data_IF_933865712704
#
_entry.id   IF_933865712704
#
_cell.length_a   1.000
_cell.length_b   1.000
_cell.length_c   1.000
_cell.angle_alpha   90.00
_cell.angle_beta   90.00
_cell.angle_gamma   90.00
#
_symmetry.space_group_name_H-M   'P 1'
#
loop_
_entity.id
_entity.type
_entity.pdbx_description
1 polymer ?
#
# COMPACT_ATOMS: atom_id res chain seq x y z
N UNK A 1 1.39 7.59 -12.44
CA UNK A 1 0.55 6.59 -12.95
C UNK A 1 -0.18 6.00 -11.94
N UNK A 2 -1.29 5.33 -11.69
CA UNK A 2 -1.96 4.67 -11.05
C UNK A 2 -2.20 3.13 -11.24
N UNK A 3 -2.09 2.49 -9.78
CA UNK A 3 -1.62 1.18 -9.77
C UNK A 3 -2.47 0.29 -8.79
N UNK A 4 -3.12 -0.83 -9.07
CA UNK A 4 -4.12 -1.00 -8.26
C UNK A 4 -3.16 -2.37 -7.69
N UNK A 5 -2.96 -2.94 -6.71
CA UNK A 5 -2.54 -3.91 -5.66
C UNK A 5 -3.57 -4.11 -5.38
N UNK A 6 -4.44 -5.69 -5.40
CA UNK A 6 -5.46 -6.44 -4.90
C UNK A 6 -5.11 -6.88 -3.89
N UNK A 7 -6.22 -7.05 -2.92
CA UNK A 7 -5.46 -7.85 -1.72
C UNK A 7 -5.74 -9.16 -1.47
N UNK A 8 -6.21 -9.99 -2.26
CA UNK A 8 -6.65 -11.43 -2.74
C UNK A 8 -5.46 -12.01 -3.74
N UNK A 9 -4.68 -11.26 -3.96
CA UNK A 9 -3.10 -11.44 -5.18
C UNK A 9 -2.05 -11.74 -4.09
N UNK A 10 -0.97 -12.72 -4.48
CA UNK A 10 0.62 -12.81 -3.93
C UNK A 10 0.95 -11.94 -4.65
N UNK A 11 2.25 -11.99 -4.47
CA UNK A 11 3.28 -10.67 -5.33
C UNK A 11 3.01 -10.18 -6.81
N UNK A 12 2.47 -9.35 -6.99
CA UNK A 12 1.96 -8.64 -7.63
C UNK A 12 3.10 -7.76 -8.61
N UNK A 13 3.50 -8.46 -9.84
CA UNK A 13 4.92 -7.06 -10.46
C UNK A 13 4.17 -6.01 -11.11
N UNK A 14 4.95 -4.66 -11.39
CA UNK A 14 4.22 -3.67 -11.81
C UNK A 14 5.92 -3.31 -12.51
N UNK A 15 6.71 -3.94 -13.22
CA UNK A 15 7.65 -3.66 -14.20
C UNK A 15 8.93 -2.97 -13.26
N UNK A 16 9.39 -2.38 -14.41
CA UNK A 16 10.54 -1.48 -13.46
C UNK A 16 10.50 -0.08 -13.61
N UNK A 17 10.97 0.25 -12.39
CA UNK A 17 11.06 1.68 -12.63
C UNK A 17 11.47 2.65 -13.49
N UNK A 18 11.31 3.75 -14.15
CA UNK A 18 11.62 4.42 -14.95
C UNK A 18 12.46 5.45 -14.48
N UNK A 19 11.86 6.11 -13.67
CA UNK A 19 13.13 7.34 -12.94
C UNK A 19 12.74 6.92 -10.85
N UNK A 20 13.77 7.68 -10.25
CA UNK A 20 13.74 7.97 -9.17
C UNK A 20 12.46 8.35 -8.05
N UNK A 21 11.79 8.14 -7.43
CA UNK A 21 10.17 8.88 -7.27
C UNK A 21 9.52 7.90 -6.01
N UNK A 22 8.59 8.41 -5.60
CA UNK A 22 8.07 7.66 -4.12
C UNK A 22 6.68 7.17 -4.53
N UNK A 23 6.38 5.98 -4.05
CA UNK A 23 5.08 5.17 -3.98
C UNK A 23 4.38 5.43 -3.03
N UNK A 24 3.18 6.21 -3.67
CA UNK A 24 2.23 6.57 -2.04
C UNK A 24 1.15 5.28 -2.22
N UNK A 25 0.27 4.90 -1.34
CA UNK A 25 -0.79 3.81 -1.45
C UNK A 25 -1.88 4.69 -0.44
N UNK A 26 -3.23 4.59 -1.07
CA UNK A 26 -4.39 5.31 -0.56
C UNK A 26 -5.50 3.47 -0.73
N UNK A 27 -6.75 4.20 -0.37
CA UNK A 27 -7.66 3.59 0.28
C UNK A 27 -7.55 1.85 0.66
N UNK A 28 -8.98 1.61 0.56
CA UNK A 28 -8.78 0.37 1.86
C UNK A 28 -9.46 -0.66 1.29
N UNK A 29 -8.61 -1.50 2.07
CA UNK A 29 -9.27 -3.41 1.32
C UNK A 29 -9.67 -4.17 2.60
N UNK A 30 -10.73 -5.22 2.52
CA UNK A 30 -11.27 -5.74 3.12
C UNK A 30 -10.41 -7.14 3.67
N UNK A 31 -10.44 -7.22 4.83
CA UNK A 31 -10.04 -8.40 5.44
C UNK A 31 -10.39 -9.59 5.21
N UNK A 32 -11.77 -9.96 5.02
CA UNK A 32 -12.93 -11.19 4.76
C UNK A 32 -13.81 -10.33 3.98
N UNK A 33 -14.25 -10.83 2.69
CA UNK A 33 -15.02 -10.52 1.95
C UNK A 33 -16.29 -11.16 2.30
N UNK A 34 -16.67 -11.79 3.35
CA UNK A 34 -17.82 -11.95 4.06
C UNK A 34 -18.38 -11.68 5.50
N UNK A 35 -17.09 -10.50 5.74
CA UNK A 35 -17.42 -9.33 6.89
C UNK A 35 -16.74 -8.22 6.56
N UNK A 36 -17.32 -7.42 6.04
CA UNK A 36 -17.85 -5.88 5.03
C UNK A 36 -16.76 -4.89 5.93
N UNK A 37 -16.88 -5.43 7.45
CA UNK A 37 -16.78 -4.07 8.58
C UNK A 37 -15.42 -4.02 8.63
N UNK A 38 -14.16 -5.23 8.59
CA UNK A 38 -13.14 -5.15 8.21
C UNK A 38 -12.16 -4.49 7.73
N UNK A 39 -12.08 -3.23 7.42
CA UNK A 39 -11.12 -2.55 6.49
C UNK A 39 -9.84 -2.07 7.06
N UNK A 40 -9.32 -2.38 6.20
CA UNK A 40 -6.98 -1.67 6.06
C UNK A 40 -6.91 -1.15 5.47
N UNK A 41 -6.04 0.57 5.62
CA UNK A 41 -5.32 1.07 4.91
C UNK A 41 -4.00 0.13 4.71
N UNK A 42 -3.12 1.30 3.74
CA UNK A 42 -1.59 0.24 2.98
C UNK A 42 -0.98 0.07 4.24
N UNK A 43 -0.99 0.90 5.43
CA UNK A 43 0.27 0.63 6.79
C UNK A 43 0.08 -0.30 7.34
N UNK A 44 -1.41 -1.28 6.96
CA UNK A 44 -1.80 -2.08 8.04
C UNK A 44 -2.76 -1.56 9.38
N UNK A 45 -2.98 0.00 9.74
CA UNK A 45 -3.59 0.57 10.40
C UNK A 45 -4.89 1.10 9.87
N UNK A 46 -5.99 0.97 10.91
CA UNK A 46 -7.74 1.18 10.87
C UNK A 46 -7.69 2.56 10.58
N UNK A 47 -8.73 2.96 9.54
CA UNK A 47 -9.38 4.02 9.03
C UNK A 47 -10.81 4.40 9.51
N UNK A 48 -11.54 2.82 9.90
CA UNK A 48 -12.43 2.67 10.26
C UNK A 48 -13.32 1.27 10.60
N UNK A 49 -13.86 0.95 11.88
CA UNK A 49 -14.26 -1.05 11.71
C UNK A 49 -13.52 -1.15 12.94
N UNK A 50 -14.72 -2.31 13.57
CA UNK A 50 -14.31 -2.39 15.13
C UNK A 50 -13.16 -4.08 14.72
N UNK A 51 -11.84 -2.96 15.06
CA UNK A 51 -10.59 -3.63 16.10
C UNK A 51 -10.07 -4.87 14.95
N UNK A 52 -9.26 -4.79 14.06
CA UNK A 52 -7.88 -5.94 14.88
C UNK A 52 -6.81 -5.16 14.69
N UNK A 53 -6.07 -4.17 15.49
CA UNK A 53 -4.88 -3.91 15.19
C UNK A 53 -4.17 -5.90 15.33
N UNK A 54 -3.67 -6.34 14.80
CA UNK A 54 -3.24 -7.97 14.50
C UNK A 54 -1.65 -7.60 15.41
N UNK A 55 -1.67 -7.42 16.48
CA UNK A 55 -0.13 -7.54 17.09
C UNK A 55 0.23 -9.17 16.88
N UNK A 56 1.09 -9.31 15.98
CA UNK A 56 2.19 -9.96 15.91
C UNK A 56 1.24 -11.71 15.96
N UNK A 57 0.50 -11.27 14.67
CA UNK A 57 -0.60 -12.99 14.93
C UNK A 57 0.79 -13.62 13.81
N UNK A 58 1.33 -15.18 14.39
CA UNK A 58 1.97 -15.88 13.68
C UNK A 58 2.12 -16.47 12.72
N UNK A 59 0.69 -16.28 11.97
CA UNK A 59 0.40 -16.60 10.75
C UNK A 59 1.04 -15.35 9.69
N UNK A 60 1.35 -14.13 10.11
CA UNK A 60 2.01 -13.18 9.52
C UNK A 60 3.31 -14.01 8.53
N UNK A 61 2.77 -13.85 7.04
CA UNK A 61 3.51 -14.52 6.59
C UNK A 61 5.04 -13.46 6.61
N UNK A 62 5.18 -12.31 6.57
CA UNK A 62 6.77 -11.52 7.08
C UNK A 62 6.87 -11.00 8.23
N UNK A 63 7.68 -11.27 9.11
CA UNK A 63 7.65 -10.73 10.31
C UNK A 63 8.20 -9.20 10.09
N UNK A 64 8.66 -8.83 9.27
CA UNK A 64 9.07 -7.56 8.95
C UNK A 64 7.95 -6.12 9.08
N UNK A 65 6.54 -6.54 8.70
CA UNK A 65 5.78 -5.72 9.04
C UNK A 65 4.42 -6.37 9.67
N UNK A 66 3.32 -5.65 9.66
CA UNK A 66 2.42 -5.99 10.40
C UNK A 66 1.21 -6.69 9.02
N UNK A 67 0.70 -7.67 9.84
CA UNK A 67 -0.79 -8.21 9.09
C UNK A 67 -1.70 -7.47 8.54
N UNK A 68 -1.95 -7.62 7.49
CA UNK A 68 -2.82 -6.71 6.67
C UNK A 68 -1.64 -5.37 6.03
N UNK A 69 -0.65 -5.24 6.09
CA UNK A 69 0.03 -4.09 5.51
C UNK A 69 0.74 -4.19 4.14
N UNK A 70 0.30 -3.47 3.64
CA UNK A 70 1.14 -3.24 2.00
C UNK A 70 2.65 -3.49 2.61
N UNK A 71 3.55 -4.94 1.54
CA UNK A 71 4.67 -4.77 1.62
C UNK A 71 5.02 -4.59 0.11
N UNK A 72 6.45 -4.33 0.07
CA UNK A 72 7.05 -4.60 -1.07
C UNK A 72 8.03 -5.88 -1.03
N UNK A 73 8.65 -6.54 -2.06
CA UNK A 73 9.64 -7.04 -2.65
C UNK A 73 10.36 -6.44 -3.31
N UNK A 74 11.85 -6.38 -3.26
CA UNK A 74 12.67 -5.74 -4.35
C UNK A 74 14.10 -6.56 -4.11
N UNK A 75 14.49 -7.64 -4.89
CA UNK A 75 15.13 -8.61 -4.78
C UNK A 75 14.66 -9.38 -3.31
N UNK A 76 15.76 -9.37 -2.39
CA UNK A 76 16.08 -10.38 -1.49
C UNK A 76 15.16 -9.94 -0.39
N UNK A 77 15.04 -8.56 -0.16
CA UNK A 77 14.50 -7.12 0.78
C UNK A 77 13.06 -7.51 0.56
N UNK A 78 12.24 -7.33 1.60
CA UNK A 78 11.02 -7.42 1.86
C UNK A 78 10.86 -5.82 3.33
N UNK A 79 9.92 -4.94 2.54
CA UNK A 79 9.91 -3.56 3.52
C UNK A 79 8.55 -3.16 3.58
N UNK A 80 7.95 -3.20 4.89
CA UNK A 80 6.36 -2.90 5.03
C UNK A 80 6.34 -0.95 4.64
N UNK A 81 5.09 -1.11 4.22
CA UNK A 81 4.72 0.33 3.89
C UNK A 81 4.04 0.97 5.31
N UNK A 82 5.03 2.13 5.68
CA UNK A 82 4.79 3.32 6.54
C UNK A 82 4.09 4.57 5.85
N UNK A 83 4.34 5.21 5.10
CA UNK A 83 3.65 6.31 4.34
C UNK A 83 4.25 6.55 2.76
N UNK A 84 4.94 5.83 2.34
CA UNK A 84 5.72 5.69 1.11
C UNK A 84 6.62 4.72 0.59
N UNK A 85 6.51 4.04 0.18
CA UNK A 85 7.86 3.00 -0.30
C UNK A 85 8.53 4.31 -1.37
N UNK A 86 10.34 4.51 -1.27
CA UNK A 86 11.20 5.00 -1.95
C UNK A 86 11.60 4.30 -3.47
N UNK A 87 11.66 4.62 -4.17
CA UNK A 87 11.87 3.73 -5.49
C UNK A 87 13.13 4.24 -6.58
N UNK A 88 13.81 4.06 -6.84
CA UNK A 88 15.12 3.77 -7.51
C UNK A 88 14.75 3.62 -9.14
N UNK A 89 14.94 4.36 -10.05
CA UNK A 89 15.54 4.31 -11.48
C UNK A 89 16.09 2.80 -11.60
N UNK A 90 15.61 1.91 -12.94
CA UNK A 90 15.71 0.77 -13.15
C UNK A 90 15.55 -0.62 -11.84
N UNK A 91 15.28 -0.33 -10.86
CA UNK A 91 14.47 -0.76 -9.73
C UNK A 91 13.19 -2.14 -10.39
N UNK A 92 13.40 -3.02 -9.91
CA UNK A 92 11.84 -4.17 -9.97
C UNK A 92 11.44 -4.20 -8.60
N UNK A 93 10.14 -4.36 -8.77
CA UNK A 93 9.59 -4.55 -7.51
C UNK A 93 8.21 -5.13 -7.46
N UNK A 94 7.70 -5.98 -6.48
CA UNK A 94 6.49 -6.74 -6.27
C UNK A 94 5.97 -6.11 -5.31
N UNK A 95 4.76 -6.35 -4.83
CA UNK A 95 3.87 -5.86 -4.29
C UNK A 95 2.61 -6.96 -3.82
N UNK A 96 2.36 -6.70 -2.38
CA UNK A 96 1.47 -7.62 -2.20
C UNK A 96 0.71 -7.10 -0.59
N UNK A 97 -0.65 -7.54 -0.06
CA UNK A 97 -0.87 -7.54 1.08
C UNK A 97 -0.10 -8.58 2.28
N UNK A 98 0.20 -7.90 3.24
CA UNK A 98 0.81 -8.96 4.67
C UNK A 98 0.07 -10.24 5.19
N UNK A 99 -0.09 -10.85 4.62
CA UNK A 99 -1.38 -11.66 4.99
C UNK A 99 -1.27 -12.98 4.68
N UNK A 100 -1.43 -14.27 5.32
CA UNK A 100 -1.61 -15.35 4.90
C UNK A 100 -3.08 -16.11 4.79
N UNK A 101 -4.19 -15.28 4.58
CA UNK A 101 -5.16 -15.90 4.12
C UNK A 101 -5.55 -14.74 3.16
N UNK A 102 -4.78 -14.84 1.74
CA UNK A 102 -5.45 -13.63 0.76
C UNK A 102 -6.81 -13.98 -0.03
N UNK A 103 -7.16 -15.32 -0.01
CA UNK A 103 -8.14 -15.96 -0.73
C UNK A 103 -9.29 -15.80 -0.09
N UNK A 104 -9.53 -15.13 1.01
CA UNK A 104 -10.53 -14.28 2.05
C UNK A 104 -10.25 -12.78 1.67
N UNK A 105 -9.81 -12.08 1.29
CA UNK A 105 -9.53 -10.71 1.00
C UNK A 105 -10.36 -10.20 0.28
N UNK A 106 -10.72 -9.21 -0.17
CA UNK A 106 -11.56 -8.06 -1.25
C UNK A 106 -10.99 -6.83 -1.26
N UNK A 107 -10.70 -6.50 -2.93
CA UNK A 107 -11.02 -4.90 -2.71
C UNK A 107 -9.23 -4.57 -3.10
N UNK A 108 -8.95 -3.37 -3.29
CA UNK A 108 -7.46 -2.67 -3.71
C UNK A 108 -6.90 -1.65 -2.99
N UNK A 109 -5.87 -1.53 -2.83
CA UNK A 109 -5.33 -0.31 -2.48
C UNK A 109 -4.75 -0.04 -4.09
N UNK A 110 -5.11 1.45 -4.06
CA UNK A 110 -4.39 2.58 -5.09
C UNK A 110 -2.74 3.05 -4.91
N UNK A 111 -2.57 3.31 -6.19
CA UNK A 111 -1.14 3.51 -6.00
C UNK A 111 -0.56 4.66 -6.38
N UNK A 112 -0.33 5.74 -6.14
CA UNK A 112 0.32 6.71 -7.07
C UNK A 112 2.02 7.20 -6.80
N UNK A 113 2.47 6.42 -8.00
CA UNK A 113 3.90 6.80 -8.36
C UNK A 113 4.19 8.40 -8.61
N UNK A 114 4.85 9.52 -7.39
CA UNK A 114 5.19 10.46 -7.82
C UNK A 114 6.90 10.66 -7.92
N UNK A 115 7.30 11.03 -8.72
CA UNK A 115 8.88 11.09 -9.58
C UNK A 115 9.56 11.90 -8.66
N UNK A 116 10.78 11.82 -8.39
CA UNK A 116 11.61 12.89 -7.51
C UNK A 116 11.71 14.21 -8.32
N UNK A 117 11.10 14.18 -9.78
CA UNK A 117 11.55 15.59 -10.43
C UNK A 117 10.60 16.65 -10.09
N UNK A 118 9.38 16.06 -9.46
CA UNK A 118 7.74 16.78 -9.51
C UNK A 118 8.19 17.73 -8.13
N UNK A 119 7.81 18.52 -8.11
CA UNK A 119 7.82 19.75 -7.10
C UNK A 119 7.30 19.48 -5.55
N UNK A 120 7.76 20.05 -4.86
CA UNK A 120 7.79 19.69 -3.12
C UNK A 120 6.01 19.85 -3.46
N UNK A 121 5.38 21.13 -3.49
CA UNK A 121 4.30 21.17 -3.72
C UNK A 121 2.90 20.14 -3.97
N UNK A 122 2.94 19.41 -5.16
CA UNK A 122 2.69 18.12 -5.53
C UNK A 122 2.93 16.96 -4.80
N UNK A 123 3.86 16.82 -4.38
CA UNK A 123 4.38 16.23 -3.45
C UNK A 123 3.42 15.96 -1.93
N UNK A 124 3.23 17.01 -1.34
CA UNK A 124 2.79 17.59 -0.42
C UNK A 124 1.11 17.33 -0.13
N UNK A 125 0.21 17.33 -1.54
CA UNK A 125 -1.02 16.93 -2.12
C UNK A 125 -1.13 15.61 -2.10
N UNK A 126 -0.22 14.58 -2.20
CA UNK A 126 -0.55 13.48 -2.43
C UNK A 126 -0.38 12.85 -1.09
N UNK A 127 0.46 13.50 -0.33
CA UNK A 127 0.88 12.24 1.00
C UNK A 127 -0.66 11.86 1.36
N UNK A 128 -1.06 11.10 2.28
CA UNK A 128 -2.35 10.39 3.03
C UNK A 128 -2.12 10.87 4.09
N UNK A 129 -1.43 11.55 4.33
CA UNK A 129 -1.10 12.00 6.06
C UNK A 129 -1.29 13.33 6.67
N UNK A 130 -2.01 14.06 5.49
CA UNK A 130 -2.35 15.49 5.67
C UNK A 130 -3.66 15.44 5.13
N UNK A 131 -4.45 15.87 6.29
CA UNK A 131 -6.12 15.65 5.88
C UNK A 131 -6.69 15.77 4.60
N UNK A 132 -7.93 14.92 4.78
CA UNK A 132 -8.31 15.03 3.78
C UNK A 132 -9.13 16.05 3.06
N UNK A 133 -8.37 17.36 2.54
CA UNK A 133 -9.05 18.14 1.86
C UNK A 133 -8.91 18.24 0.52
N UNK A 134 -10.57 17.91 0.18
CA UNK A 134 -11.39 18.17 -1.00
C UNK A 134 -10.86 19.38 -1.68
N UNK A 135 -9.74 18.80 -3.01
CA UNK A 135 -9.50 20.38 -3.64
C UNK A 135 -9.79 19.31 -5.29
N UNK A 136 -10.55 19.92 -5.96
CA UNK A 136 -10.74 19.96 -7.43
C UNK A 136 -9.47 20.56 -8.10
N UNK A 137 -8.81 19.73 -8.93
CA UNK A 137 -8.08 20.73 -9.90
C UNK A 137 -8.77 20.81 -10.84
N UNK A 138 -9.03 22.49 -11.10
CA UNK A 138 -9.90 22.95 -12.21
C UNK A 138 -8.23 22.71 -13.46
N UNK A 139 -8.95 22.07 -14.69
CA UNK A 139 -8.04 21.85 -15.56
C UNK A 139 -7.62 23.39 -16.19
#
# INVERSE_FOLDING_TARGET
MDLNVYANQDWQSFGTVREDGNLYADGLWNFNKDDRGRKCGANGNNSSGRYYVMNADPSCPFPSGRMGQLVMRSGNTVTGYENYFSLKAGQIFELRINDGGLNDNEGSLLLRFVPSSVSKEIKDRVNPDREPGHYWINA
#
